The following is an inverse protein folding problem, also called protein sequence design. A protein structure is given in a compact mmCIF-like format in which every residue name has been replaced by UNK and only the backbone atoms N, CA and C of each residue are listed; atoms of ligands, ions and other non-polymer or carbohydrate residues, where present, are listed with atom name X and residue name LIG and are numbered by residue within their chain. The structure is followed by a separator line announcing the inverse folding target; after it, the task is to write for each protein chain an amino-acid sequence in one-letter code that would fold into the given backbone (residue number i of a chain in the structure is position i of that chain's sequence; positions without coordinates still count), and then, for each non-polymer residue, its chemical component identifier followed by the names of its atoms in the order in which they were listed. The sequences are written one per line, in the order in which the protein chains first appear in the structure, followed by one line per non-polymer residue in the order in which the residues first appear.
data_IF_902842186281
#
_entry.id   IF_902842186281
#
_cell.length_a   1.000
_cell.length_b   1.000
_cell.length_c   1.000
_cell.angle_alpha   90.00
_cell.angle_beta   90.00
_cell.angle_gamma   90.00
#
_symmetry.space_group_name_H-M   'P 1'
#
loop_
_entity.id
_entity.type
_entity.pdbx_description
1 polymer ?
#
# COMPACT_ATOMS: atom_id res chain seq x y z
N UNK A 1 21.79 -7.59 24.37
CA UNK A 1 21.33 -6.81 25.52
C UNK A 1 19.69 -6.88 24.79
N UNK A 2 19.99 -5.77 23.38
CA UNK A 2 19.21 -5.03 22.82
C UNK A 2 18.72 -5.91 22.00
N UNK A 3 18.96 -7.23 21.12
CA UNK A 3 18.41 -7.82 20.49
C UNK A 3 16.97 -8.97 21.31
N UNK A 4 17.39 -8.80 23.01
CA UNK A 4 16.36 -9.96 24.10
C UNK A 4 15.62 -8.34 24.00
N UNK A 5 15.68 -7.23 24.22
CA UNK A 5 14.46 -5.73 24.76
C UNK A 5 13.99 -5.95 23.47
N UNK A 6 14.48 -6.04 21.72
CA UNK A 6 13.64 -5.65 20.73
C UNK A 6 13.10 -7.09 20.77
N UNK A 7 13.30 -8.24 21.17
CA UNK A 7 12.53 -9.38 20.88
C UNK A 7 11.14 -9.19 21.54
N UNK A 8 10.96 -8.64 23.05
CA UNK A 8 10.38 -8.73 23.88
C UNK A 8 9.07 -7.43 23.42
N UNK A 9 9.60 -6.32 22.70
CA UNK A 9 8.54 -5.93 22.42
C UNK A 9 8.01 -6.13 21.36
N UNK A 10 8.40 -6.89 20.39
CA UNK A 10 7.61 -7.88 19.39
C UNK A 10 6.79 -8.56 19.54
N UNK A 11 7.07 -9.26 20.83
CA UNK A 11 6.13 -10.31 20.84
C UNK A 11 5.01 -9.73 22.05
N UNK A 12 5.23 -8.44 22.73
CA UNK A 12 4.69 -7.93 23.56
C UNK A 12 3.42 -7.39 22.28
N UNK A 13 3.68 -6.58 21.28
CA UNK A 13 2.78 -6.20 20.50
C UNK A 13 2.30 -6.85 19.72
N UNK A 14 2.49 -8.51 19.16
CA UNK A 14 1.73 -9.50 18.55
C UNK A 14 0.74 -9.75 19.93
N UNK A 15 1.38 -9.86 20.99
CA UNK A 15 -0.20 -10.18 21.94
C UNK A 15 -1.39 -9.38 21.52
N UNK A 16 -0.75 -8.08 22.07
CA UNK A 16 -1.61 -6.83 21.96
C UNK A 16 -2.27 -7.00 20.91
N UNK A 17 -1.83 -7.33 19.46
CA UNK A 17 -2.95 -7.53 18.27
C UNK A 17 -3.73 -8.75 18.46
N UNK A 18 -3.51 -9.70 18.26
CA UNK A 18 -3.71 -11.31 18.88
C UNK A 18 -5.12 -10.86 19.92
N UNK A 19 -4.68 -10.09 21.32
CA UNK A 19 -5.57 -9.78 21.73
C UNK A 19 -6.92 -9.17 21.57
N UNK A 20 -6.47 -7.77 20.62
CA UNK A 20 -7.75 -6.96 20.02
C UNK A 20 -8.34 -7.53 18.74
N UNK A 21 -7.82 -8.22 17.66
CA UNK A 21 -8.23 -9.09 17.00
C UNK A 21 -9.75 -10.44 17.48
N UNK A 22 -9.32 -10.67 18.97
CA UNK A 22 -10.42 -11.37 19.30
C UNK A 22 -11.37 -10.77 19.67
N UNK A 23 -11.51 -9.05 20.29
CA UNK A 23 -12.06 -8.79 20.93
C UNK A 23 -12.62 -7.63 19.70
N UNK A 24 -12.72 -7.88 18.65
CA UNK A 24 -13.33 -7.09 17.64
C UNK A 24 -14.28 -7.62 16.90
N UNK A 25 -14.15 -8.93 17.02
CA UNK A 25 -15.05 -9.90 16.51
C UNK A 25 -14.96 -10.59 14.63
N UNK A 26 -15.20 -11.51 13.88
CA UNK A 26 -15.11 -12.22 13.15
C UNK A 26 -15.43 -11.21 11.82
N UNK A 27 -16.91 -10.14 11.94
CA UNK A 27 -17.02 -9.30 10.57
C UNK A 27 -16.19 -8.11 10.16
N UNK A 28 -15.47 -7.66 11.37
CA UNK A 28 -14.65 -6.63 11.47
C UNK A 28 -13.57 -7.06 11.36
N UNK A 29 -12.91 -8.51 11.49
CA UNK A 29 -11.33 -8.97 11.39
C UNK A 29 -11.44 -9.07 10.02
N UNK A 30 -12.75 -9.58 9.21
CA UNK A 30 -12.34 -9.19 7.56
C UNK A 30 -12.19 -8.53 7.05
N UNK A 31 -13.07 -6.77 7.70
CA UNK A 31 -12.89 -5.37 7.01
C UNK A 31 -11.34 -5.38 6.85
N UNK A 32 -10.73 -5.39 8.15
CA UNK A 32 -9.50 -5.03 8.43
C UNK A 32 -8.36 -5.84 7.50
N UNK A 33 -9.12 -7.09 7.98
CA UNK A 33 -8.05 -7.78 6.38
C UNK A 33 -7.83 -7.48 4.77
N UNK A 34 -9.35 -6.83 4.43
CA UNK A 34 -9.57 -6.60 3.38
C UNK A 34 -8.69 -5.35 3.20
N UNK A 35 -8.58 -4.19 4.66
CA UNK A 35 -8.36 -3.25 4.54
C UNK A 35 -6.83 -2.80 4.07
N UNK A 36 -6.52 -3.82 4.82
CA UNK A 36 -5.04 -4.18 5.02
C UNK A 36 -4.49 -4.59 3.51
N UNK A 37 -5.28 -5.54 3.08
CA UNK A 37 -5.08 -6.03 1.73
C UNK A 37 -4.52 -4.18 0.64
N UNK A 38 -5.55 -3.84 0.45
CA UNK A 38 -5.45 -2.56 -0.26
C UNK A 38 -4.65 -1.68 -0.31
N UNK A 39 -4.60 -1.60 1.22
CA UNK A 39 -3.58 -0.23 1.55
C UNK A 39 -2.63 -1.18 0.99
N UNK A 40 -1.93 -2.34 1.26
CA UNK A 40 -0.34 -2.36 1.40
C UNK A 40 -0.61 -2.95 0.07
N UNK A 41 -1.09 -3.14 -0.59
CA UNK A 41 -1.27 -3.03 -2.56
C UNK A 41 -1.20 -1.71 -3.13
N UNK A 42 -1.67 -0.55 -2.27
CA UNK A 42 -1.67 0.52 -3.06
C UNK A 42 -0.54 1.53 -2.55
N UNK A 43 0.19 1.26 -1.16
CA UNK A 43 1.46 1.18 -0.89
C UNK A 43 2.87 0.63 -1.66
N UNK A 44 2.56 -0.28 -1.82
CA UNK A 44 3.70 -1.35 -2.69
C UNK A 44 3.39 -0.57 -4.10
N UNK A 45 2.35 -0.50 -4.45
CA UNK A 45 2.40 0.13 -6.04
C UNK A 45 2.93 1.69 -5.85
N UNK A 46 2.43 2.77 -5.04
CA UNK A 46 3.06 3.74 -4.91
C UNK A 46 4.61 4.06 -4.93
N UNK A 47 5.26 3.06 -4.10
CA UNK A 47 6.49 2.98 -4.12
C UNK A 47 7.30 2.54 -5.12
N UNK A 48 7.00 1.55 -5.62
CA UNK A 48 7.59 1.04 -7.46
C UNK A 48 7.42 2.47 -8.29
N UNK A 49 6.21 3.07 -8.20
CA UNK A 49 5.50 4.30 -9.07
C UNK A 49 6.50 5.38 -8.81
N UNK A 50 7.23 6.09 -7.50
CA UNK A 50 8.44 6.68 -7.18
C UNK A 50 9.39 6.03 -7.76
N UNK A 51 9.75 4.93 -7.76
CA UNK A 51 11.46 4.12 -8.79
C UNK A 51 11.16 4.65 -9.86
N UNK A 52 10.03 4.30 -10.53
CA UNK A 52 9.67 4.63 -11.76
C UNK A 52 9.64 6.22 -12.34
N UNK A 53 9.71 7.22 -11.47
CA UNK A 53 9.47 8.46 -11.57
C UNK A 53 11.09 9.10 -11.15
N UNK A 54 11.94 8.61 -10.31
CA UNK A 54 13.03 8.69 -9.87
C UNK A 54 13.66 8.12 -10.98
N UNK A 55 13.61 7.32 -12.12
CA UNK A 55 14.90 6.64 -13.48
C UNK A 55 14.13 7.74 -14.37
N UNK A 56 12.90 8.44 -14.50
CA UNK A 56 12.31 9.21 -15.46
C UNK A 56 13.14 10.38 -15.23
N UNK A 57 13.57 11.02 -14.03
CA UNK A 57 14.31 12.21 -13.60
C UNK A 57 15.39 12.09 -13.96
N UNK A 58 15.98 11.36 -13.59
CA UNK A 58 17.23 10.70 -13.82
C UNK A 58 17.80 10.63 -15.39
N UNK A 59 17.41 10.02 -16.31
CA UNK A 59 17.30 9.57 -17.34
C UNK A 59 17.30 11.23 -18.29
N UNK A 60 15.88 11.69 -17.43
CA UNK A 60 15.78 13.31 -18.74
C UNK A 60 16.95 14.07 -18.84
N UNK A 61 17.48 14.71 -19.71
CA UNK A 61 18.12 15.85 -20.11
C UNK A 61 18.15 17.04 -18.84
N UNK A 62 19.24 17.13 -18.14
CA UNK A 62 19.22 18.77 -17.29
C UNK A 62 18.73 19.83 -18.01
N UNK A 63 17.68 20.32 -18.03
CA UNK A 63 17.14 21.90 -18.17
C UNK A 63 17.46 22.20 -16.43
N UNK A 64 18.09 23.21 -16.16
CA UNK A 64 18.19 24.46 -14.84
C UNK A 64 17.42 25.12 -15.23
N UNK A 65 15.93 24.73 -14.40
CA UNK A 65 14.91 26.03 -13.95
C UNK A 65 15.06 26.34 -12.64
N UNK A 66 15.36 27.78 -12.56
CA UNK A 66 15.64 28.06 -10.90
C UNK A 66 16.86 27.28 -10.22
N UNK A 67 18.36 27.32 -10.71
CA UNK A 67 19.59 26.26 -10.13
C UNK A 67 18.74 25.08 -9.86
N UNK A 68 17.44 24.67 -10.02
CA UNK A 68 17.41 22.90 -9.61
C UNK A 68 17.17 22.38 -10.92
N UNK A 69 17.50 20.79 -10.57
CA UNK A 69 17.81 20.13 -11.82
C UNK A 69 17.16 18.89 -11.56
N UNK A 70 16.67 18.10 -12.84
CA UNK A 70 15.63 16.83 -12.23
C UNK A 70 16.66 16.04 -11.30
N UNK A 71 18.11 16.23 -11.46
CA UNK A 71 18.85 14.91 -10.65
C UNK A 71 18.20 15.62 -9.36
N UNK A 72 18.51 17.06 -8.87
CA UNK A 72 18.14 17.31 -7.44
C UNK A 72 16.72 16.78 -7.08
N UNK A 73 16.08 17.10 -8.04
CA UNK A 73 14.62 16.16 -7.41
C UNK A 73 14.25 14.76 -7.41
N UNK A 74 15.37 14.11 -8.36
CA UNK A 74 15.65 12.67 -7.98
C UNK A 74 16.17 12.12 -6.59
N UNK A 75 17.12 12.64 -6.18
CA UNK A 75 17.53 12.86 -5.10
C UNK A 75 16.95 13.24 -3.84
N UNK A 76 16.26 14.49 -3.81
CA UNK A 76 14.91 14.15 -2.71
C UNK A 76 13.73 13.17 -2.31
N UNK A 77 13.20 12.80 -3.89
CA UNK A 77 12.31 11.77 -3.80
C UNK A 77 12.98 10.27 -3.37
N UNK A 78 14.25 10.16 -3.85
CA UNK A 78 14.87 9.16 -3.42
C UNK A 78 14.88 9.03 -1.77
N UNK A 79 15.59 10.09 -1.28
CA UNK A 79 15.72 10.22 0.15
C UNK A 79 14.64 10.58 0.90
N UNK A 80 13.44 10.92 0.78
CA UNK A 80 12.26 10.56 1.42
C UNK A 80 11.31 9.97 0.88
N UNK A 81 11.53 9.10 0.18
CA UNK A 81 10.84 7.77 -0.55
C UNK A 81 10.05 7.05 1.05
N UNK A 82 10.37 6.25 1.83
CA UNK A 82 9.94 6.18 2.54
C UNK A 82 9.07 6.69 3.64
N UNK A 83 9.02 8.14 3.63
CA UNK A 83 8.20 8.96 4.54
C UNK A 83 6.66 9.24 3.23
N UNK A 84 7.04 9.79 2.33
CA UNK A 84 6.38 9.65 1.41
C UNK A 84 5.25 8.79 1.59
N UNK A 85 6.06 7.20 1.16
CA UNK A 85 4.69 6.25 1.39
C UNK A 85 4.09 5.99 2.92
N UNK A 86 4.60 6.13 3.80
CA UNK A 86 3.94 6.13 4.97
C UNK A 86 3.21 7.31 5.33
N UNK A 87 3.05 8.65 4.78
CA UNK A 87 2.44 10.01 4.75
C UNK A 87 0.99 9.73 4.16
N UNK A 88 1.45 8.76 2.61
CA UNK A 88 0.16 8.40 1.82
C UNK A 88 -0.45 7.32 2.55
N UNK A 89 0.26 6.22 2.99
CA UNK A 89 -0.30 5.47 4.08
C UNK A 89 -1.44 5.50 5.43
N UNK A 90 -0.71 6.53 5.94
CA UNK A 90 -1.67 7.31 6.96
C UNK A 90 -3.10 7.73 6.47
N UNK A 91 -2.34 8.27 5.76
CA UNK A 91 -3.66 9.36 4.60
C UNK A 91 -5.07 8.46 3.86
N UNK A 92 -4.38 7.36 3.32
CA UNK A 92 -5.36 6.49 2.74
C UNK A 92 -6.18 5.44 4.04
N UNK A 93 -5.48 5.07 4.92
CA UNK A 93 -5.88 4.30 6.28
C UNK A 93 -6.91 5.29 6.86
N UNK A 94 -6.15 6.58 7.27
CA UNK A 94 -7.93 7.16 7.80
C UNK A 94 -9.24 7.31 6.60
N UNK A 95 -8.81 7.36 5.69
CA UNK A 95 -9.88 8.01 4.59
C UNK A 95 -10.85 6.25 4.47
N UNK A 96 -9.58 4.90 4.38
CA UNK A 96 -10.71 3.35 4.43
C UNK A 96 -11.44 3.55 5.50
N UNK A 97 -10.28 3.62 6.67
CA UNK A 97 -11.85 3.30 7.91
C UNK A 97 -12.55 3.97 8.72
N UNK A 98 -12.59 5.56 8.52
CA UNK A 98 -13.73 6.69 8.66
C UNK A 98 -14.76 6.37 7.82
N UNK A 99 -14.76 6.14 6.25
CA UNK A 99 -15.63 6.27 5.72
C UNK A 99 -15.93 5.24 4.69
N UNK A 100 -15.02 3.68 4.99
CA UNK A 100 -15.40 2.44 4.36
C UNK A 100 -16.91 2.30 5.11
N UNK A 101 -18.05 1.83 4.06
CA UNK A 101 -19.32 1.31 4.87
C UNK A 101 -19.38 -0.44 4.03
N UNK A 102 -17.87 -1.05 4.56
CA UNK A 102 -17.96 -2.46 3.91
C UNK A 102 -19.13 -2.94 4.68
N UNK A 103 -19.94 -3.85 4.49
CA UNK A 103 -20.98 -4.57 5.20
C UNK A 103 -20.71 -6.03 4.67
N UNK A 104 -20.09 -7.00 5.33
CA UNK A 104 -19.87 -8.07 5.14
C UNK A 104 -20.87 -9.12 6.64
N UNK A 105 -21.54 -9.95 6.19
CA UNK A 105 -22.73 -10.77 6.70
C UNK A 105 -21.68 -11.98 6.88
N UNK A 106 -21.78 -12.46 7.65
CA UNK A 106 -21.80 -14.12 8.20
C UNK A 106 -22.64 -15.03 8.59
N UNK A 107 -22.32 -16.45 8.03
CA UNK A 107 -23.32 -17.72 8.61
C UNK A 107 -23.87 -17.19 10.32
N UNK A 108 -25.12 -17.39 10.33
CA UNK A 108 -25.90 -17.33 11.19
C UNK A 108 -25.33 -18.65 12.92
N UNK A 109 -24.83 -19.50 12.54
CA UNK A 109 -23.98 -20.95 12.87
C UNK A 109 -23.04 -20.78 13.97
N UNK A 110 -23.15 -20.89 15.37
CA UNK A 110 -21.75 -20.29 16.10
C UNK A 110 -20.54 -21.30 15.89
N UNK A 111 -20.86 -22.45 15.55
CA UNK A 111 -19.53 -23.26 15.77
C UNK A 111 -18.80 -22.88 14.69
N UNK A 112 -19.64 -22.40 13.71
CA UNK A 112 -19.13 -22.22 11.75
C UNK A 112 -18.74 -20.81 12.08
N UNK A 113 -18.82 -19.84 13.36
CA UNK A 113 -18.46 -18.40 13.89
C UNK A 113 -16.81 -18.74 14.27
N UNK A 114 -17.08 -19.83 15.79
CA UNK A 114 -15.51 -20.05 16.01
C UNK A 114 -14.71 -20.76 15.12
N UNK A 115 -14.98 -21.75 14.81
CA UNK A 115 -13.75 -22.59 13.65
C UNK A 115 -13.47 -21.07 12.41
N UNK A 116 -14.33 -20.39 12.24
CA UNK A 116 -13.47 -18.81 10.98
C UNK A 116 -12.78 -18.50 11.99
N UNK A 117 -13.08 -17.80 13.70
CA UNK A 117 -12.27 -17.05 13.99
C UNK A 117 -10.99 -17.56 14.12
N UNK A 118 -10.68 -18.83 14.65
CA UNK A 118 -9.42 -19.65 14.82
C UNK A 118 -8.22 -19.50 13.37
N UNK A 119 -8.94 -19.23 11.99
CA UNK A 119 -8.12 -18.60 10.80
C UNK A 119 -7.88 -17.00 10.79
N UNK A 120 -9.20 -16.40 11.22
CA UNK A 120 -9.51 -15.08 10.76
C UNK A 120 -8.33 -14.71 12.08
N UNK A 121 -7.97 -14.35 13.86
CA UNK A 121 -7.42 -14.38 14.07
C UNK A 121 -5.80 -13.99 14.10
N UNK A 122 -5.19 -14.90 13.37
CA UNK A 122 -3.57 -15.37 12.98
C UNK A 122 -3.48 -14.43 11.50
N UNK A 123 -4.87 -14.43 11.15
CA UNK A 123 -4.76 -14.08 9.45
C UNK A 123 -4.79 -12.55 9.97
N UNK A 124 -5.66 -11.70 10.77
CA UNK A 124 -5.64 -10.43 11.14
C UNK A 124 -3.93 -9.74 11.58
N UNK A 125 -3.42 -10.67 12.03
CA UNK A 125 -2.33 -9.87 12.80
C UNK A 125 -1.17 -10.38 11.62
N UNK A 126 -1.40 -11.18 10.89
CA UNK A 126 0.34 -11.54 9.91
C UNK A 126 -0.40 -10.27 9.01
N UNK A 127 -1.87 -10.03 8.33
CA UNK A 127 -2.19 -8.85 7.82
C UNK A 127 -1.71 -7.66 8.15
N UNK A 128 -1.24 -6.79 9.50
CA UNK A 128 -0.98 -5.90 9.86
C UNK A 128 0.51 -5.73 10.31
N UNK A 129 0.85 -6.82 10.31
CA UNK A 129 2.71 -7.05 10.31
C UNK A 129 2.79 -6.69 8.76
N UNK A 130 3.01 -7.59 7.76
CA UNK A 130 2.68 -7.92 6.39
C UNK A 130 2.81 -5.78 5.88
N UNK A 131 1.38 -5.61 6.52
CA UNK A 131 1.04 -4.28 5.69
C UNK A 131 2.46 -3.28 6.08
N UNK A 132 2.64 -3.12 7.43
CA UNK A 132 3.66 -2.45 8.23
C UNK A 132 5.01 -2.70 7.13
N UNK A 133 5.08 -3.86 7.37
CA UNK A 133 6.72 -4.39 6.76
C UNK A 133 6.48 -3.62 5.71
N UNK A 134 5.63 -3.75 4.60
CA UNK A 134 5.76 -3.36 3.20
C UNK A 134 5.75 -1.40 2.94
N UNK A 135 5.22 -1.08 3.90
CA UNK A 135 5.65 0.79 4.16
C UNK A 135 6.37 1.26 4.51
N UNK A 136 7.06 0.09 5.42
CA UNK A 136 8.38 0.63 6.38
C UNK A 136 9.69 0.35 5.48
N UNK A 137 9.81 -0.90 4.96
CA UNK A 137 10.56 -1.54 4.69
C UNK A 137 10.92 -1.34 2.52
N UNK A 138 9.93 -0.97 1.97
CA UNK A 138 9.28 -1.25 0.85
C UNK A 138 9.88 -2.42 0.14
N UNK A 139 9.31 -3.24 -0.05
CA UNK A 139 9.31 -4.14 -0.48
C UNK A 139 9.53 -4.08 -2.21
N UNK A 140 10.87 -4.58 -2.68
CA UNK A 140 10.78 -4.58 -4.23
C UNK A 140 10.60 -5.69 -4.89
N UNK A 141 9.30 -6.16 -4.54
CA UNK A 141 8.55 -7.40 -5.49
C UNK A 141 8.25 -6.72 -6.74
N UNK A 142 8.64 -5.56 -7.40
CA UNK A 142 8.74 -5.64 -8.68
C UNK A 142 9.41 -4.17 -9.30
N UNK A 143 10.38 -4.46 -9.47
CA UNK A 143 11.19 -3.53 -9.81
C UNK A 143 10.63 -3.41 -11.49
N UNK A 144 10.77 -2.43 -11.95
CA UNK A 144 10.78 -1.79 -13.35
C UNK A 144 11.57 -2.84 -14.33
N UNK A 145 12.74 -2.91 -13.96
CA UNK A 145 14.35 -3.87 -14.55
C UNK A 145 12.98 -5.50 -14.79
N UNK A 146 12.57 -5.90 -13.64
CA UNK A 146 12.42 -7.10 -13.52
C UNK A 146 10.78 -6.84 -14.88
N UNK A 147 10.00 -6.17 -14.48
CA UNK A 147 8.57 -6.34 -15.12
C UNK A 147 9.12 -5.74 -16.97
N UNK A 148 10.09 -5.33 -16.94
CA UNK A 148 10.82 -4.92 -18.49
C UNK A 148 11.23 -6.22 -18.86
N UNK A 149 12.07 -7.04 -17.95
CA UNK A 149 12.36 -8.62 -18.61
C UNK A 149 11.41 -9.33 -18.74
N UNK A 150 10.20 -9.35 -17.99
CA UNK A 150 9.47 -10.42 -18.55
C UNK A 150 8.83 -9.54 -19.67
N UNK A 151 8.02 -8.59 -20.07
CA UNK A 151 7.38 -7.72 -21.11
C UNK A 151 8.15 -8.23 -22.41
N UNK A 152 9.41 -8.55 -21.95
CA UNK A 152 10.50 -8.66 -23.66
C UNK A 152 10.20 -10.02 -24.30
N UNK A 153 9.84 -10.93 -22.88
CA UNK A 153 9.73 -12.13 -22.93
C UNK A 153 8.77 -12.05 -23.73
N UNK A 154 7.47 -11.47 -23.93
CA UNK A 154 6.08 -11.49 -24.53
C UNK A 154 5.96 -11.38 -25.72
N UNK A 155 7.08 -9.71 -26.46
CA UNK A 155 6.39 -8.71 -26.92
C UNK A 155 7.99 -8.29 -27.40
N UNK A 156 8.34 -7.82 -28.47
CA UNK A 156 9.18 -6.96 -29.01
C UNK A 156 8.83 -5.51 -28.87
N UNK A 157 7.27 -4.97 -29.11
CA UNK A 157 7.02 -3.80 -29.41
C UNK A 157 7.05 -2.74 -28.29
N UNK A 158 7.69 -1.96 -28.71
CA UNK A 158 7.90 -0.75 -27.19
C UNK A 158 6.67 -0.21 -26.35
N UNK A 159 5.70 -0.08 -26.98
CA UNK A 159 4.20 0.31 -26.72
C UNK A 159 4.01 -0.77 -25.55
N UNK A 160 3.73 -2.08 -25.81
CA UNK A 160 3.02 -2.76 -25.01
C UNK A 160 4.17 -3.25 -24.53
N UNK A 161 5.48 -3.08 -24.06
CA UNK A 161 6.53 -2.90 -22.97
C UNK A 161 6.18 -1.95 -22.31
N UNK A 162 6.40 -0.83 -22.24
CA UNK A 162 6.04 0.44 -21.56
C UNK A 162 4.79 0.27 -21.05
N UNK A 163 3.58 0.03 -21.21
CA UNK A 163 2.60 -0.75 -20.76
C UNK A 163 2.53 -1.36 -19.17
N UNK A 164 3.24 -2.88 -19.81
CA UNK A 164 3.69 -3.25 -18.77
C UNK A 164 4.89 -3.07 -17.69
N UNK A 165 5.61 -2.10 -17.80
CA UNK A 165 6.25 -1.53 -16.92
C UNK A 165 5.95 -0.52 -15.50
N UNK A 166 4.38 0.28 -16.56
CA UNK A 166 3.59 1.22 -16.20
C UNK A 166 2.61 0.66 -14.74
N UNK A 167 2.71 -0.65 -14.89
CA UNK A 167 1.82 -1.37 -14.48
C UNK A 167 1.42 -0.88 -12.57
N UNK A 168 2.47 -0.59 -11.95
CA UNK A 168 2.24 -0.04 -10.69
C UNK A 168 1.53 1.29 -10.35
N UNK A 169 1.72 2.08 -11.71
CA UNK A 169 1.56 3.27 -11.66
C UNK A 169 -0.10 3.30 -12.27
N UNK A 170 -0.78 2.15 -12.63
CA UNK A 170 -1.66 2.21 -13.31
C UNK A 170 -2.94 1.55 -11.88
N UNK A 171 -2.00 0.89 -11.08
CA UNK A 171 -2.92 0.07 -9.88
C UNK A 171 -2.90 1.39 -8.79
N UNK A 172 -2.16 1.97 -8.47
CA UNK A 172 -2.04 3.19 -7.75
C UNK A 172 -3.02 4.05 -8.27
N UNK A 173 -2.79 4.59 -9.58
CA UNK A 173 -3.82 5.41 -10.28
C UNK A 173 -5.30 4.63 -10.12
N UNK A 174 -5.80 3.93 -10.21
CA UNK A 174 -7.52 3.11 -10.09
C UNK A 174 -7.37 2.78 -8.85
N UNK A 175 -6.72 1.93 -7.86
CA UNK A 175 -6.97 2.74 -6.62
C UNK A 175 -7.21 3.41 -5.69
N UNK A 176 -6.28 4.73 -5.82
CA UNK A 176 -6.68 5.90 -5.56
C UNK A 176 -8.14 6.43 -5.62
N UNK A 177 -8.13 6.26 -6.85
CA UNK A 177 -9.57 6.63 -7.73
C UNK A 177 -10.62 5.87 -6.95
N UNK A 178 -10.70 4.82 -6.40
CA UNK A 178 -11.40 3.41 -6.08
C UNK A 178 -11.86 4.50 -4.76
N UNK A 179 -10.78 4.61 -4.07
CA UNK A 179 -10.71 4.85 -2.50
C UNK A 179 -11.39 6.26 -2.63
N UNK A 180 -11.67 7.46 -3.53
CA UNK A 180 -11.69 8.57 -3.40
C UNK A 180 -12.98 8.35 -3.90
N UNK A 181 -13.47 7.44 -4.53
CA UNK A 181 -14.72 7.23 -5.09
C UNK A 181 -16.10 6.39 -4.26
N UNK A 182 -15.53 5.61 -3.37
CA UNK A 182 -16.21 4.46 -2.25
C UNK A 182 -15.81 5.85 -0.67
N UNK A 183 -14.97 6.51 -0.44
CA UNK A 183 -14.58 7.63 0.68
C UNK A 183 -15.92 8.53 0.45
N UNK A 184 -17.09 8.33 -0.38
CA UNK A 184 -17.88 9.85 -0.55
C UNK A 184 -17.35 11.37 0.00
N UNK A 185 -16.03 11.28 -0.70
CA UNK A 185 -15.28 12.72 -0.48
C UNK A 185 -16.05 13.42 -0.84
N UNK A 186 -17.18 14.38 -1.12
CA UNK A 186 -17.72 15.35 -1.93
C UNK A 186 -16.78 16.16 -2.07
N UNK A 187 -15.97 16.03 -3.52
CA UNK A 187 -15.07 17.53 -3.90
C UNK A 187 -16.12 17.95 -4.36
N UNK A 188 -16.86 19.03 -3.56
CA UNK A 188 -17.42 20.50 -4.08
C UNK A 188 -16.38 21.26 -4.41
N UNK A 189 -16.03 20.99 -5.49
CA UNK A 189 -15.42 22.20 -6.73
C UNK A 189 -16.59 22.89 -6.76
N UNK A 190 -16.76 23.99 -6.25
CA UNK A 190 -16.94 25.50 -6.48
C UNK A 190 -16.57 25.91 -7.97
N UNK A 191 -17.42 25.18 -8.61
CA UNK A 191 -17.26 25.99 -10.14
C UNK A 191 -17.87 27.31 -9.77
N UNK A 192 -17.11 28.18 -9.52
CA UNK A 192 -17.81 29.91 -10.13
C UNK A 192 -17.96 30.55 -11.33
N UNK A 193 -18.85 29.92 -11.68
CA UNK A 193 -19.16 29.85 -13.34
C UNK A 193 -20.60 29.80 -13.40
#
# INVERSE_FOLDING_TARGET
MTDTVVSYIFFLLIAILVILAFVIGNEKMIKVLLGNYILATLCLAANQSLDILIQFLITTPTLKILTFSYNDIATFITGGKTSIVLILYLILLFLMYQKSKIRITMPNDEILQKTFSLFLVPLTVISFILTLEIVILGMNSLNPASLETLARGFTSNYYIIQFIVLTPVWILLHGLATVLITSEIKMSIKTDI
#
